data_IF_754202922404
#
_entry.id   IF_754202922404
#
_cell.length_a   1.000
_cell.length_b   1.000
_cell.length_c   1.000
_cell.angle_alpha   90.00
_cell.angle_beta   90.00
_cell.angle_gamma   90.00
#
_symmetry.space_group_name_H-M   'P 1'
#
loop_
_entity.id
_entity.type
_entity.pdbx_description
1 polymer ?
#
# COMPACT_ATOMS: atom_id res chain seq x y z
N UNK A 1 6.74 4.64 0.69
CA UNK A 1 4.96 4.16 1.40
C UNK A 1 4.49 2.86 1.47
N UNK A 2 4.02 2.30 2.27
CA UNK A 2 3.54 0.71 2.50
C UNK A 2 2.47 0.95 1.63
N UNK A 3 2.09 -0.06 0.44
CA UNK A 3 1.11 -0.28 -0.02
C UNK A 3 0.26 -1.95 0.18
N UNK A 4 -1.10 -1.60 0.98
CA UNK A 4 -1.67 -3.19 1.87
C UNK A 4 -2.92 -3.27 1.20
N UNK A 5 -3.55 -4.44 0.92
CA UNK A 5 -4.70 -4.23 0.14
C UNK A 5 -5.44 -3.78 0.60
N UNK A 6 -6.67 -3.19 0.15
CA UNK A 6 -7.55 -2.41 0.84
C UNK A 6 -8.69 -3.22 1.73
N UNK A 7 -8.70 -4.75 1.49
CA UNK A 7 -9.49 -5.41 3.00
C UNK A 7 -8.62 -5.90 4.25
N UNK A 8 -7.74 -5.60 4.04
CA UNK A 8 -6.30 -5.80 4.89
C UNK A 8 -6.20 -4.76 5.83
N UNK A 9 -5.84 -4.96 7.42
CA UNK A 9 -5.03 -3.71 8.23
C UNK A 9 -4.08 -3.87 8.40
N UNK A 10 -3.23 -2.77 8.66
CA UNK A 10 -1.93 -2.58 8.91
C UNK A 10 -1.68 -3.51 10.08
N UNK A 11 -2.17 -4.04 11.15
CA UNK A 11 -1.68 -4.59 11.61
C UNK A 11 -1.70 -6.29 11.69
N UNK A 12 -2.81 -6.86 10.32
CA UNK A 12 -2.84 -8.14 9.87
C UNK A 12 -3.24 -7.67 8.65
N UNK A 13 -1.83 -7.95 7.61
CA UNK A 13 -1.74 -8.22 6.36
C UNK A 13 -1.02 -8.84 6.13
N UNK A 14 -1.37 -10.17 4.96
CA UNK A 14 -0.55 -11.04 4.40
C UNK A 14 0.29 -10.53 3.49
N UNK A 15 0.10 -9.88 2.34
CA UNK A 15 1.16 -9.19 1.51
C UNK A 15 1.35 -7.44 1.93
N UNK A 16 2.25 -7.03 1.26
CA UNK A 16 2.64 -5.60 1.23
C UNK A 16 3.43 -5.26 0.02
N UNK A 17 3.07 -4.18 -0.71
CA UNK A 17 3.93 -3.61 -1.63
C UNK A 17 4.87 -2.42 -1.36
N UNK A 18 6.25 -1.98 -1.44
CA UNK A 18 6.65 -0.74 -1.11
C UNK A 18 6.66 0.17 -2.32
N UNK A 19 6.73 1.46 -2.54
CA UNK A 19 6.53 2.10 -3.30
C UNK A 19 7.10 3.57 -2.61
N UNK A 20 8.05 4.14 -3.67
CA UNK A 20 8.37 5.93 -4.20
C UNK A 20 7.77 6.44 -4.12
N UNK A 21 7.23 7.89 -3.53
CA UNK A 21 6.61 8.70 -3.83
C UNK A 21 7.44 9.96 -4.41
N UNK A 22 6.80 9.94 -5.60
CA UNK A 22 7.43 11.59 -6.35
C UNK A 22 7.14 12.74 -5.25
N UNK A 23 8.39 13.54 -5.51
CA UNK A 23 7.89 15.09 -4.35
C UNK A 23 6.68 16.24 -4.94
N UNK A 24 6.32 15.66 -6.03
CA UNK A 24 4.59 16.51 -6.59
C UNK A 24 3.84 15.59 -6.14
N UNK A 25 4.23 14.33 -5.70
CA UNK A 25 2.77 13.72 -5.69
C UNK A 25 2.79 13.74 -3.96
N UNK A 26 3.60 14.31 -3.29
CA UNK A 26 3.22 14.71 -2.11
C UNK A 26 2.92 16.04 -1.73
N UNK A 27 3.13 16.96 -2.60
CA UNK A 27 2.50 18.25 -2.94
C UNK A 27 1.09 18.27 -3.25
N UNK A 28 0.93 17.28 -4.45
CA UNK A 28 -0.86 17.20 -4.38
C UNK A 28 -1.77 16.65 -4.08
N UNK A 29 -1.03 16.12 -2.65
CA UNK A 29 -1.61 15.41 -1.55
C UNK A 29 -2.80 13.99 -1.84
N UNK A 30 -2.03 13.24 -3.18
CA UNK A 30 -2.91 12.41 -4.20
C UNK A 30 -2.29 11.26 -3.34
N UNK A 31 -3.38 10.14 -2.46
CA UNK A 31 -2.70 8.76 -2.34
C UNK A 31 -2.82 8.02 -3.30
N UNK A 32 -2.18 7.46 -3.11
CA UNK A 32 -1.89 5.77 -4.47
C UNK A 32 -3.12 4.92 -3.97
N UNK A 33 -3.25 4.29 -4.84
CA UNK A 33 -4.33 2.94 -5.45
C UNK A 33 -3.98 2.52 -6.88
N UNK A 34 -3.44 1.60 -6.20
CA UNK A 34 -3.49 0.35 -7.29
C UNK A 34 -3.08 -0.54 -7.50
N UNK A 35 -4.21 -1.38 -8.91
CA UNK A 35 -4.72 -2.59 -8.60
C UNK A 35 -3.33 -3.11 -8.82
N UNK A 36 -3.06 -4.56 -8.02
CA UNK A 36 -2.20 -5.39 -7.84
C UNK A 36 -1.96 -6.79 -7.75
N UNK A 37 -0.99 -7.68 -8.49
CA UNK A 37 -1.54 -8.97 -7.58
C UNK A 37 -1.31 -9.10 -6.50
N UNK A 38 -1.91 -10.37 -5.35
CA UNK A 38 -2.10 -10.49 -4.24
C UNK A 38 -1.33 -12.09 -4.76
N UNK A 39 0.10 -12.52 -4.38
CA UNK A 39 -0.16 -13.81 -4.50
C UNK A 39 -0.63 -14.88 -3.31
N UNK A 40 -0.37 -14.27 -2.91
CA UNK A 40 -1.62 -15.37 -1.08
C UNK A 40 -2.99 -15.54 -1.85
N UNK A 41 -3.74 -14.65 -2.18
CA UNK A 41 -4.73 -14.83 -2.48
C UNK A 41 -5.12 -15.18 -3.91
N UNK A 42 -4.08 -15.17 -4.75
CA UNK A 42 -3.80 -15.09 -6.21
C UNK A 42 -4.74 -14.42 -7.13
N UNK A 43 -5.21 -13.27 -6.61
CA UNK A 43 -6.17 -12.61 -7.61
C UNK A 43 -5.42 -11.14 -7.05
N UNK A 44 -6.14 -10.24 -8.13
CA UNK A 44 -5.72 -8.72 -8.63
C UNK A 44 -6.96 -7.81 -7.66
N UNK A 45 -6.25 -7.32 -6.48
CA UNK A 45 -6.81 -6.53 -5.44
C UNK A 45 -6.49 -5.11 -5.60
N UNK A 46 -7.11 -3.80 -4.85
CA UNK A 46 -6.80 -3.04 -4.75
C UNK A 46 -5.74 -2.33 -3.61
N UNK A 47 -4.57 -2.08 -4.07
CA UNK A 47 -3.39 -1.98 -2.78
C UNK A 47 -3.74 -0.07 -2.43
N UNK A 48 -3.78 0.29 -1.41
CA UNK A 48 -3.98 1.23 -0.77
C UNK A 48 -2.92 1.47 0.11
N UNK A 49 -2.44 2.98 0.20
CA UNK A 49 -1.50 3.49 1.13
C UNK A 49 -1.44 3.35 2.35
N UNK A 50 -0.37 2.82 3.45
CA UNK A 50 -0.99 2.76 4.76
C UNK A 50 0.48 3.83 5.30
N UNK A 51 0.51 4.09 6.46
CA UNK A 51 2.05 4.50 6.94
C UNK A 51 2.76 3.70 7.30
N UNK A 52 4.44 3.66 7.09
CA UNK A 52 5.11 2.88 7.44
C UNK A 52 5.26 2.83 9.03
N UNK A 53 5.34 1.48 9.02
CA UNK A 53 5.88 1.00 10.67
C UNK A 53 6.92 1.72 11.25
N UNK A 54 6.69 2.48 12.30
CA UNK A 54 7.81 3.01 13.20
C UNK A 54 8.32 1.63 13.74
N UNK A 55 9.43 1.79 13.26
CA UNK A 55 10.47 0.95 14.59
C UNK A 55 10.56 1.46 15.83
N UNK A 56 10.28 1.09 17.12
CA UNK A 56 10.53 1.15 18.07
C UNK A 56 11.74 1.50 18.49
#
# INVERSE_FOLDING_TARGET
VYLIPEGETRSSHTHHYMAHRTVRMIQEHKKLRLRKFNPVKRKYEFYVESKLPSHK
#
